data_IF_500514596841
#
_entry.id   IF_500514596841
#
_cell.length_a   1.000
_cell.length_b   1.000
_cell.length_c   1.000
_cell.angle_alpha   90.00
_cell.angle_beta   90.00
_cell.angle_gamma   90.00
#
_symmetry.space_group_name_H-M   'P 1'
#
loop_
_entity.id
_entity.type
_entity.pdbx_description
1 polymer ?
#
# COMPACT_ATOMS: atom_id res chain seq x y z
N UNK A 1 21.85 29.36 -13.95
CA UNK A 1 20.73 29.36 -12.99
C UNK A 1 19.48 28.40 -13.73
N UNK A 2 18.81 29.07 -15.23
CA UNK A 2 17.95 28.10 -15.45
C UNK A 2 17.69 26.83 -15.84
N UNK A 3 19.45 26.74 -16.54
CA UNK A 3 19.14 25.06 -16.50
C UNK A 3 19.47 24.18 -15.37
N UNK A 4 20.19 24.86 -14.93
CA UNK A 4 20.14 23.79 -13.08
C UNK A 4 18.76 23.78 -12.38
N UNK A 5 17.41 24.85 -13.17
CA UNK A 5 16.46 24.93 -12.42
C UNK A 5 15.50 23.66 -12.81
N UNK A 6 16.15 23.60 -13.97
CA UNK A 6 15.15 22.77 -14.74
C UNK A 6 15.89 21.13 -14.91
N UNK A 7 16.70 21.19 -14.66
CA UNK A 7 17.28 19.70 -14.06
C UNK A 7 17.18 19.16 -12.68
N UNK A 8 16.93 20.48 -11.73
CA UNK A 8 16.57 19.60 -10.05
C UNK A 8 15.28 20.03 -11.00
N UNK A 9 13.91 20.43 -11.14
CA UNK A 9 13.12 20.44 -11.54
C UNK A 9 12.38 18.69 -11.77
N UNK A 10 13.21 18.74 -13.06
CA UNK A 10 13.08 16.98 -13.54
C UNK A 10 13.36 16.11 -12.35
N UNK A 11 14.61 15.82 -11.58
CA UNK A 11 14.98 14.90 -11.03
C UNK A 11 13.63 14.86 -10.04
N UNK A 12 13.09 15.88 -9.52
CA UNK A 12 12.19 15.77 -8.46
C UNK A 12 11.37 14.93 -8.98
N UNK A 13 11.09 14.59 -10.21
CA UNK A 13 9.82 14.14 -10.70
C UNK A 13 9.99 12.19 -10.87
N UNK A 14 11.22 11.53 -10.46
CA UNK A 14 11.81 10.32 -10.62
C UNK A 14 11.01 9.52 -10.25
N UNK A 15 11.31 9.76 -8.78
CA UNK A 15 10.52 8.80 -7.61
C UNK A 15 8.95 8.43 -7.73
N UNK A 16 8.49 9.61 -8.77
CA UNK A 16 6.82 9.18 -9.20
C UNK A 16 6.64 8.39 -10.14
N UNK A 17 7.75 8.53 -11.32
CA UNK A 17 7.68 7.90 -12.07
C UNK A 17 7.65 6.64 -12.02
N UNK A 18 8.90 6.17 -10.84
CA UNK A 18 9.59 4.52 -10.63
C UNK A 18 8.34 3.98 -9.83
N UNK A 19 7.47 4.61 -9.22
CA UNK A 19 6.46 4.43 -7.85
C UNK A 19 7.30 3.72 -7.24
N UNK A 20 6.29 3.23 -6.27
CA UNK A 20 7.13 2.36 -4.74
C UNK A 20 7.50 1.03 -5.36
N UNK A 21 8.89 1.40 -5.29
CA UNK A 21 9.45 -0.32 -4.89
C UNK A 21 8.43 -1.20 -4.55
N UNK A 22 8.06 -2.50 -5.01
CA UNK A 22 7.73 -2.86 -4.24
C UNK A 22 8.31 -3.66 -3.34
N UNK A 23 7.33 -3.19 -2.18
CA UNK A 23 8.18 -3.87 -0.56
C UNK A 23 7.81 -5.58 -0.67
N UNK A 24 9.40 -6.05 -0.70
CA UNK A 24 8.98 -7.12 -0.70
C UNK A 24 8.71 -7.64 0.91
N UNK A 25 8.05 -7.58 1.67
CA UNK A 25 7.69 -7.92 2.98
C UNK A 25 7.19 -9.15 3.00
N UNK A 26 7.81 -10.26 2.85
CA UNK A 26 7.28 -11.52 3.02
C UNK A 26 7.01 -12.12 4.37
N UNK A 27 7.12 -11.01 5.56
CA UNK A 27 6.63 -11.58 6.60
C UNK A 27 5.75 -10.12 7.33
N UNK A 28 4.80 -10.22 7.82
CA UNK A 28 4.18 -9.30 8.80
C UNK A 28 4.81 -9.53 10.34
N UNK A 29 6.03 -7.96 11.21
CA UNK A 29 6.33 -8.53 12.28
C UNK A 29 5.15 -7.68 13.36
N UNK A 30 4.84 -8.18 13.79
CA UNK A 30 3.73 -7.91 15.04
C UNK A 30 4.84 -7.63 16.80
N UNK A 31 4.67 -6.79 17.56
CA UNK A 31 5.18 -7.08 18.70
C UNK A 31 4.35 -7.48 19.78
N UNK A 32 4.43 -8.41 20.70
CA UNK A 32 3.58 -9.26 21.58
C UNK A 32 3.65 -7.68 23.00
N UNK A 33 2.71 -8.00 23.52
CA UNK A 33 2.93 -7.64 25.27
C UNK A 33 3.79 -8.54 25.98
N UNK A 34 4.40 -7.47 26.49
CA UNK A 34 5.98 -8.39 27.30
C UNK A 34 6.76 -8.57 26.07
N UNK A 35 7.32 -8.23 25.52
CA UNK A 35 8.36 -7.84 24.64
C UNK A 35 9.42 -8.59 23.39
N UNK A 36 8.01 -9.92 23.33
CA UNK A 36 8.37 -10.49 22.19
C UNK A 36 7.84 -10.15 20.59
N UNK A 37 8.19 -10.95 19.96
CA UNK A 37 7.66 -10.66 18.60
C UNK A 37 7.24 -11.38 17.97
N UNK A 38 6.01 -11.47 17.22
CA UNK A 38 5.64 -12.82 16.20
C UNK A 38 5.92 -12.46 14.76
N UNK A 39 6.15 -13.17 13.96
CA UNK A 39 6.64 -13.03 12.63
C UNK A 39 6.07 -13.96 11.75
N UNK A 40 4.96 -12.94 10.91
CA UNK A 40 3.57 -13.98 10.16
C UNK A 40 4.08 -14.02 8.75
N UNK A 41 4.41 -15.41 7.64
CA UNK A 41 5.01 -15.64 6.65
C UNK A 41 3.71 -15.22 5.83
N UNK A 42 3.81 -13.90 4.69
CA UNK A 42 2.50 -13.78 3.98
C UNK A 42 2.87 -14.55 2.96
N UNK A 43 1.98 -15.74 2.28
CA UNK A 43 2.01 -16.22 1.06
C UNK A 43 1.69 -15.45 -0.59
N UNK A 44 2.55 -15.66 -1.09
CA UNK A 44 2.91 -14.54 -2.35
C UNK A 44 1.54 -14.78 -3.45
N UNK A 45 0.62 -15.79 -3.06
CA UNK A 45 -0.47 -15.90 -3.66
C UNK A 45 -1.71 -15.35 -3.00
N UNK A 46 -2.46 -14.00 -3.31
CA UNK A 46 -3.58 -13.56 -2.58
C UNK A 46 -4.36 -14.07 -3.55
N UNK A 47 -6.02 -14.18 -3.20
CA UNK A 47 -7.31 -14.00 -3.59
C UNK A 47 -6.77 -13.54 -5.27
N UNK A 48 -7.03 -14.65 -6.16
CA UNK A 48 -7.39 -14.75 -7.74
C UNK A 48 -8.41 -13.07 -7.75
N UNK A 49 -7.12 -12.13 -7.69
CA UNK A 49 -7.89 -10.68 -7.91
C UNK A 49 -6.61 -9.60 -9.26
N UNK A 50 -7.53 -9.11 -9.76
CA UNK A 50 -7.13 -7.60 -10.61
C UNK A 50 -5.73 -7.18 -10.41
N UNK A 51 -4.68 -7.19 -11.18
CA UNK A 51 -3.24 -6.80 -10.69
C UNK A 51 -3.14 -5.32 -10.04
N UNK A 52 -4.30 -4.67 -10.51
CA UNK A 52 -4.96 -3.63 -10.01
C UNK A 52 -5.72 -4.06 -9.17
N UNK A 53 -4.79 -3.70 -7.66
CA UNK A 53 -5.73 -3.87 -5.82
C UNK A 53 -6.85 -2.99 -6.28
N UNK A 54 -7.95 -3.29 -5.44
CA UNK A 54 -9.33 -3.35 -5.23
C UNK A 54 -9.88 -1.91 -5.07
N UNK A 55 -8.53 -0.70 -5.01
CA UNK A 55 -8.84 0.64 -4.20
C UNK A 55 -8.23 1.29 -5.21
N UNK A 56 -7.57 1.35 -6.37
CA UNK A 56 -7.33 2.33 -7.69
C UNK A 56 -8.19 2.30 -9.02
N UNK A 57 -9.18 3.64 -8.56
CA UNK A 57 -9.77 4.56 -9.31
C UNK A 57 -10.74 5.84 -8.49
N UNK A 58 -11.14 5.17 -7.83
CA UNK A 58 -11.92 6.54 -6.85
C UNK A 58 -11.55 6.25 -5.52
N UNK A 59 -11.40 7.49 -4.95
CA UNK A 59 -11.11 7.32 -3.76
C UNK A 59 -12.08 7.15 -2.97
N UNK A 60 -11.67 6.17 -1.88
CA UNK A 60 -12.33 5.68 -1.22
C UNK A 60 -13.00 6.20 0.29
N UNK A 61 -12.80 7.18 -0.23
CA UNK A 61 -13.51 8.18 1.02
C UNK A 61 -14.85 9.24 1.43
N UNK A 62 -15.57 8.56 0.13
CA UNK A 62 -16.99 9.59 0.37
C UNK A 62 -18.37 8.33 0.03
N UNK A 63 -18.13 6.74 0.10
CA UNK A 63 -18.78 5.75 0.07
C UNK A 63 -19.14 5.00 0.91
N UNK A 64 -20.39 5.15 1.41
CA UNK A 64 -20.59 4.12 2.61
C UNK A 64 -20.32 2.51 2.00
N UNK A 65 -19.42 1.83 2.17
CA UNK A 65 -19.20 0.82 1.37
C UNK A 65 -18.48 -0.02 2.28
N UNK A 66 -18.63 -0.08 3.95
CA UNK A 66 -18.63 -0.80 4.77
C UNK A 66 -19.97 -1.80 5.09
N UNK A 67 -19.88 -3.20 4.33
CA UNK A 67 -20.94 -3.87 4.65
C UNK A 67 -21.20 -3.91 6.39
N UNK A 68 -22.50 -2.92 6.35
CA UNK A 68 -23.27 -3.39 7.81
C UNK A 68 -23.08 -4.68 8.58
N UNK A 69 -23.29 -5.23 9.24
CA UNK A 69 -23.19 -6.26 10.24
C UNK A 69 -24.73 -6.90 10.03
N UNK A 70 -25.64 -7.63 9.14
CA UNK A 70 -26.68 -7.62 9.49
C UNK A 70 -26.63 -8.78 10.80
N UNK A 71 -27.50 -8.44 11.97
CA UNK A 71 -27.75 -8.44 13.03
C UNK A 71 -28.72 -9.48 13.59
N UNK A 72 -29.26 -10.44 13.04
CA UNK A 72 -30.43 -11.40 13.58
C UNK A 72 -29.64 -11.90 14.76
N UNK A 73 -29.16 -10.78 16.22
CA UNK A 73 -30.02 -11.04 17.65
C UNK A 73 -31.14 -11.03 18.21
#
# INVERSE_FOLDING_TARGET
>A
MRRQLALLSALALVPAMIGPLQAEARSLVAPLCGGASLSIPVAPEGPPGPSQGPCCAKGCHAGSCRKRLDRPQ
#
